data_IF_883017544832
#
_entry.id   IF_883017544832
#
_cell.length_a   1.000
_cell.length_b   1.000
_cell.length_c   1.000
_cell.angle_alpha   90.00
_cell.angle_beta   90.00
_cell.angle_gamma   90.00
#
_symmetry.space_group_name_H-M   'P 1'
#
loop_
_entity.id
_entity.type
_entity.pdbx_description
1 polymer ?
#
# COMPACT_ATOMS: atom_id res chain seq x y z
N UNK A 1 8.73 -13.63 10.81
CA UNK A 1 8.27 -12.68 11.48
C UNK A 1 7.94 -11.70 10.53
N UNK A 2 6.20 -11.90 10.06
CA UNK A 2 6.00 -10.60 9.36
C UNK A 2 5.87 -9.72 9.96
N UNK A 3 6.19 -8.15 8.72
CA UNK A 3 6.27 -6.98 8.63
C UNK A 3 4.82 -6.50 9.16
N UNK A 4 4.27 -5.54 9.78
CA UNK A 4 3.04 -5.36 9.75
C UNK A 4 3.03 -3.75 9.38
N UNK A 5 2.33 -3.41 9.07
CA UNK A 5 2.34 -1.92 8.01
C UNK A 5 0.95 -1.71 8.42
N UNK A 6 0.04 -0.85 9.00
CA UNK A 6 -1.22 0.19 9.41
C UNK A 6 -0.71 0.81 7.72
N UNK A 7 -1.97 1.04 7.46
CA UNK A 7 -2.63 2.15 6.87
C UNK A 7 -3.65 3.57 6.91
N UNK A 8 -3.29 4.16 6.45
CA UNK A 8 -4.01 5.01 6.37
C UNK A 8 -4.41 6.15 4.98
N UNK A 9 -5.72 6.11 5.09
CA UNK A 9 -6.13 6.47 3.66
C UNK A 9 -6.42 8.08 3.87
N UNK A 10 -6.20 8.70 2.92
CA UNK A 10 -6.46 10.48 2.96
C UNK A 10 -7.21 10.75 1.96
N UNK A 11 -8.75 11.52 2.35
CA UNK A 11 -9.36 12.40 1.74
C UNK A 11 -9.66 13.86 2.52
N UNK A 12 -9.58 14.69 1.45
CA UNK A 12 -9.60 16.12 2.23
C UNK A 12 -9.14 16.59 3.63
N UNK A 13 -7.60 15.90 3.65
CA UNK A 13 -6.88 16.02 5.00
C UNK A 13 -7.11 15.02 5.91
N UNK A 14 -8.20 13.80 5.77
CA UNK A 14 -8.74 13.48 6.64
C UNK A 14 -8.39 11.68 6.46
N UNK A 15 -8.27 11.60 7.40
CA UNK A 15 -8.40 9.46 7.79
C UNK A 15 -9.60 8.82 7.52
N UNK A 16 -9.55 8.03 6.53
CA UNK A 16 -10.67 7.21 5.95
C UNK A 16 -10.55 5.99 5.48
N UNK A 17 -11.52 5.01 5.16
CA UNK A 17 -11.44 3.64 4.56
C UNK A 17 -12.72 3.98 3.86
N UNK A 18 -12.44 2.88 2.40
CA UNK A 18 -13.56 2.91 1.67
C UNK A 18 -13.57 1.45 1.36
N UNK A 19 -14.99 0.91 0.66
CA UNK A 19 -14.88 -0.55 0.28
C UNK A 19 -14.57 -0.83 -1.12
N UNK A 20 -13.94 -1.25 -1.15
CA UNK A 20 -13.88 -1.88 -2.68
C UNK A 20 -13.54 -0.68 -3.54
N UNK A 21 -12.88 0.26 -2.55
CA UNK A 21 -12.42 1.56 -3.69
C UNK A 21 -13.24 2.43 -3.75
N UNK A 22 -14.63 2.41 -3.62
CA UNK A 22 -15.77 3.03 -3.95
C UNK A 22 -15.90 4.35 -2.99
N UNK A 23 -15.84 5.53 -3.46
CA UNK A 23 -15.78 6.91 -2.83
C UNK A 23 -17.10 7.26 -1.85
N UNK A 24 -18.56 6.91 -2.58
CA UNK A 24 -19.95 6.90 -2.15
C UNK A 24 -19.82 6.09 -0.80
N UNK A 25 -19.03 4.72 -0.60
CA UNK A 25 -18.96 4.19 0.56
C UNK A 25 -17.47 4.35 1.35
N UNK A 26 -17.70 5.89 1.89
CA UNK A 26 -16.24 6.49 2.56
C UNK A 26 -17.22 6.53 3.98
N UNK A 27 -16.21 5.81 4.65
CA UNK A 27 -16.43 6.20 6.59
C UNK A 27 -14.85 7.52 7.03
N UNK A 28 -15.23 8.67 7.78
CA UNK A 28 -14.52 9.12 8.54
C UNK A 28 -13.86 8.58 9.54
N UNK A 29 -12.82 8.06 10.04
CA UNK A 29 -12.26 7.85 11.16
C UNK A 29 -11.64 8.84 11.76
N UNK A 30 -11.22 9.52 11.62
CA UNK A 30 -10.34 10.96 12.04
C UNK A 30 -9.91 12.25 11.20
N UNK A 31 -9.99 13.19 12.00
CA UNK A 31 -10.32 14.51 11.02
C UNK A 31 -8.71 14.97 11.18
N UNK A 32 -7.56 14.37 11.93
CA UNK A 32 -6.20 14.74 12.16
C UNK A 32 -5.06 13.27 11.69
N UNK A 33 -5.09 12.93 10.50
CA UNK A 33 -4.43 11.78 10.28
C UNK A 33 -2.85 12.03 10.82
N UNK A 34 -2.30 13.02 11.61
CA UNK A 34 -1.09 12.97 12.49
C UNK A 34 -1.14 12.05 13.33
N UNK A 35 -2.46 12.19 14.24
CA UNK A 35 -2.74 11.79 15.31
C UNK A 35 -3.02 10.56 15.52
N UNK A 36 -3.32 9.77 14.16
CA UNK A 36 -3.87 8.23 14.12
C UNK A 36 -2.29 7.85 13.48
N UNK A 37 -1.09 8.48 13.17
CA UNK A 37 0.28 8.09 12.84
C UNK A 37 0.68 8.21 13.88
N UNK A 38 0.85 8.91 15.09
CA UNK A 38 0.95 9.11 16.44
C UNK A 38 0.75 7.41 17.21
N UNK A 39 -0.72 7.59 17.24
CA UNK A 39 -0.88 6.54 18.07
C UNK A 39 -0.50 5.14 17.11
N UNK A 40 -0.26 4.33 16.25
CA UNK A 40 0.71 3.99 15.63
C UNK A 40 2.10 3.57 16.25
N UNK A 41 2.57 4.75 16.10
CA UNK A 41 3.74 4.63 16.34
C UNK A 41 3.87 4.16 18.21
N UNK A 42 3.38 5.27 19.05
CA UNK A 42 3.10 4.30 20.54
C UNK A 42 2.49 2.88 20.55
N UNK A 43 1.66 2.37 19.57
CA UNK A 43 1.41 1.04 19.86
C UNK A 43 2.55 0.28 19.37
N UNK A 44 3.82 0.77 19.16
CA UNK A 44 5.02 0.09 18.39
C UNK A 44 5.29 -0.39 17.16
N UNK A 45 4.53 -0.33 15.99
CA UNK A 45 4.64 0.23 14.68
C UNK A 45 5.88 0.71 13.99
N UNK A 46 6.31 0.13 13.15
CA UNK A 46 7.49 1.07 12.38
C UNK A 46 7.32 1.65 11.21
N UNK A 47 6.29 0.86 10.70
CA UNK A 47 6.22 1.22 9.29
C UNK A 47 4.57 1.98 9.21
N UNK A 48 4.09 2.99 8.10
CA UNK A 48 3.25 3.25 8.10
C UNK A 48 2.74 3.35 6.11
N UNK A 49 1.73 2.49 5.75
CA UNK A 49 1.17 2.94 4.57
C UNK A 49 0.25 4.24 4.55
N UNK A 50 0.82 5.16 3.65
CA UNK A 50 -0.26 6.77 3.33
C UNK A 50 -0.85 6.26 1.92
N UNK A 51 -1.86 6.50 1.34
CA UNK A 51 -2.66 6.63 0.20
C UNK A 51 -3.61 7.73 0.32
N UNK A 52 -3.14 8.58 -0.79
CA UNK A 52 -3.64 10.08 -1.02
C UNK A 52 -4.86 9.61 -1.97
N UNK A 53 -5.83 9.32 -1.50
CA UNK A 53 -7.23 9.01 -2.40
C UNK A 53 -7.70 10.38 -3.15
N UNK A 54 -7.45 11.51 -2.96
CA UNK A 54 -7.22 12.91 -3.34
C UNK A 54 -6.89 12.97 -4.86
N UNK A 55 -5.60 12.82 -4.42
CA UNK A 55 -4.61 11.99 -5.45
C UNK A 55 -4.48 11.33 -6.61
N UNK A 56 -5.16 10.02 -6.43
CA UNK A 56 -5.57 9.28 -6.98
C UNK A 56 -6.36 9.36 -8.04
N UNK A 57 -7.48 10.30 -7.84
CA UNK A 57 -8.58 10.19 -8.23
C UNK A 57 -8.04 12.32 -9.12
N UNK A 58 -7.27 12.35 -9.08
CA UNK A 58 -6.95 13.91 -9.90
C UNK A 58 -5.51 13.54 -10.16
N UNK A 59 -4.37 12.23 -9.93
CA UNK A 59 -3.28 11.72 -10.93
C UNK A 59 -2.28 13.03 -10.41
N UNK A 60 -2.43 13.57 -9.50
CA UNK A 60 -1.44 14.36 -9.08
C UNK A 60 -1.77 14.24 -7.01
N UNK A 61 0.08 14.47 -6.53
CA UNK A 61 -0.47 14.85 -5.16
C UNK A 61 -1.39 16.16 -4.54
N UNK A 62 -2.37 15.39 -3.81
CA UNK A 62 -3.00 16.53 -3.33
C UNK A 62 -2.92 16.72 -1.56
N UNK A 63 -2.69 15.58 -1.23
CA UNK A 63 -2.41 15.70 0.60
C UNK A 63 -0.84 15.75 1.43
N UNK A 64 0.23 16.04 0.67
CA UNK A 64 1.54 16.69 1.24
C UNK A 64 1.88 17.12 1.84
N UNK A 65 0.85 18.17 2.34
CA UNK A 65 0.83 18.62 3.48
C UNK A 65 0.58 18.00 4.90
N UNK A 66 -0.80 16.89 4.48
CA UNK A 66 -0.87 15.85 5.76
C UNK A 66 0.44 15.48 5.75
N UNK A 67 1.04 14.65 4.88
CA UNK A 67 1.84 13.63 4.77
C UNK A 67 3.87 14.21 5.64
N UNK A 68 3.58 15.89 5.01
CA UNK A 68 4.69 16.21 6.21
C UNK A 68 4.37 16.34 7.61
N UNK A 69 3.20 16.75 7.79
CA UNK A 69 2.98 16.36 8.91
C UNK A 69 2.82 15.36 9.93
N UNK A 70 2.77 14.25 9.53
CA UNK A 70 3.29 12.51 9.66
C UNK A 70 4.44 12.43 9.70
N UNK A 71 5.36 12.89 8.62
CA UNK A 71 6.64 12.03 8.82
C UNK A 71 7.10 13.50 9.79
N UNK A 72 7.05 14.39 10.32
CA UNK A 72 7.45 15.39 10.90
C UNK A 72 7.41 14.73 12.47
N UNK A 73 5.94 15.00 12.90
CA UNK A 73 5.58 14.54 14.09
C UNK A 73 5.81 12.82 14.61
N UNK A 74 5.97 12.00 13.89
CA UNK A 74 6.80 10.40 14.06
C UNK A 74 8.03 10.29 13.37
N UNK A 75 8.76 9.65 14.12
CA UNK A 75 9.34 8.52 13.05
C UNK A 75 9.53 7.61 12.09
N UNK A 76 7.71 6.88 11.95
CA UNK A 76 7.47 6.66 10.94
C UNK A 76 8.15 6.31 9.71
N UNK A 77 8.69 5.16 9.21
CA UNK A 77 9.21 4.71 8.17
C UNK A 77 7.98 4.76 6.80
N UNK A 78 7.32 5.46 6.26
CA UNK A 78 6.04 5.75 5.40
C UNK A 78 6.47 5.74 4.18
N UNK A 79 5.98 5.01 3.29
CA UNK A 79 5.66 4.67 2.23
C UNK A 79 4.36 5.52 1.57
N UNK A 80 4.28 5.98 0.95
CA UNK A 80 3.41 7.08 0.15
C UNK A 80 3.21 6.49 -1.19
N UNK A 81 1.53 6.61 -1.24
CA UNK A 81 1.06 6.52 -2.75
C UNK A 81 -0.11 6.81 -3.14
N UNK A 82 -0.94 6.86 -4.01
CA UNK A 82 -1.63 7.42 -4.83
C UNK A 82 -1.64 9.20 -5.56
N UNK A 83 -1.37 9.26 -6.51
CA UNK A 83 -1.44 10.33 -8.04
C UNK A 83 -0.33 10.36 -8.33
N UNK A 84 0.59 9.56 -7.90
CA UNK A 84 2.32 9.75 -8.37
C UNK A 84 2.34 9.13 -9.79
N UNK A 85 2.56 10.40 -10.92
CA UNK A 85 2.60 10.42 -12.31
C UNK A 85 3.29 10.96 -12.37
N UNK A 86 4.24 11.81 -12.32
CA UNK A 86 5.59 12.67 -12.87
C UNK A 86 6.11 12.55 -11.95
N UNK A 87 7.79 13.11 -12.14
CA UNK A 87 8.74 12.87 -11.50
C UNK A 87 9.06 14.01 -10.01
N UNK A 88 7.94 14.92 -10.44
CA UNK A 88 7.67 16.40 -9.48
C UNK A 88 6.76 15.34 -8.60
N UNK A 89 5.67 14.98 -8.90
CA UNK A 89 5.12 13.97 -7.53
C UNK A 89 5.99 13.01 -6.77
N UNK A 90 6.91 12.58 -7.39
CA UNK A 90 7.95 11.60 -6.40
C UNK A 90 8.56 12.76 -5.44
N UNK A 91 9.31 13.68 -6.25
CA UNK A 91 9.84 14.78 -5.67
C UNK A 91 9.67 15.44 -4.78
N UNK A 92 7.83 15.74 -5.08
CA UNK A 92 7.08 16.04 -3.49
C UNK A 92 6.83 15.15 -2.67
N UNK A 93 6.75 13.96 -2.98
CA UNK A 93 6.74 13.08 -1.40
C UNK A 93 7.46 12.85 -0.91
N UNK A 94 8.99 12.88 -1.71
CA UNK A 94 10.48 12.81 -0.36
C UNK A 94 10.57 13.85 0.32
N UNK A 95 10.13 15.31 -0.54
CA UNK A 95 9.79 16.23 0.28
C UNK A 95 9.70 16.49 1.25
N UNK A 96 8.09 15.86 1.40
CA UNK A 96 7.31 15.93 2.55
C UNK A 96 7.93 14.95 3.67
N UNK A 97 8.76 14.11 3.47
CA UNK A 97 9.56 12.79 4.18
C UNK A 97 8.91 11.88 4.02
N UNK A 98 8.12 11.24 3.01
CA UNK A 98 8.01 9.91 2.57
C UNK A 98 9.70 9.05 2.79
N UNK A 99 9.40 8.23 3.40
CA UNK A 99 10.70 7.17 3.12
C UNK A 99 11.22 5.87 1.48
N UNK A 100 9.50 6.07 1.52
CA UNK A 100 9.45 5.50 -0.10
C UNK A 100 8.33 5.66 -0.92
N UNK A 101 8.09 5.56 -1.93
CA UNK A 101 7.06 5.56 -2.96
C UNK A 101 6.19 4.69 -3.54
N UNK A 102 4.96 4.29 -3.26
CA UNK A 102 4.18 3.30 -4.00
C UNK A 102 3.60 3.84 -5.63
N UNK A 103 3.88 2.95 -6.42
CA UNK A 103 3.89 3.53 -7.94
C UNK A 103 3.25 2.40 -8.59
N UNK A 104 1.93 2.58 -8.99
CA UNK A 104 1.09 1.12 -9.81
C UNK A 104 0.68 1.45 -11.29
N UNK A 105 -0.41 2.89 -11.38
CA UNK A 105 -0.53 3.25 -13.46
C UNK A 105 0.19 3.22 -13.72
N UNK A 106 1.67 4.20 -13.54
CA UNK A 106 2.67 4.28 -14.38
C UNK A 106 3.58 3.55 -15.28
N UNK A 107 3.28 1.90 -13.89
CA UNK A 107 4.13 0.92 -14.49
C UNK A 107 3.56 -0.25 -15.64
N UNK A 108 1.64 0.09 -16.19
CA UNK A 108 1.33 -0.36 -16.70
C UNK A 108 1.39 0.76 -17.84
N UNK A 109 1.16 1.85 -17.62
CA UNK A 109 0.81 3.10 -18.89
C UNK A 109 2.04 3.61 -19.47
N UNK A 110 3.31 3.69 -18.95
CA UNK A 110 4.89 4.36 -19.14
C UNK A 110 5.46 3.34 -18.62
N UNK A 111 5.93 2.45 -19.07
CA UNK A 111 6.64 1.16 -18.10
C UNK A 111 8.14 2.15 -18.27
N UNK A 112 8.80 2.64 -19.75
CA UNK A 112 10.19 3.07 -19.61
C UNK A 112 10.28 4.30 -18.52
N UNK A 113 8.94 5.09 -18.21
CA UNK A 113 9.27 5.88 -17.05
C UNK A 113 9.22 5.76 -15.71
N UNK A 114 8.64 4.12 -15.20
CA UNK A 114 8.63 3.58 -14.60
C UNK A 114 10.51 3.20 -13.98
N UNK A 115 11.21 2.32 -15.14
CA UNK A 115 12.04 2.16 -15.25
C UNK A 115 13.32 3.44 -14.45
N UNK A 116 12.81 4.24 -15.26
CA UNK A 116 14.15 5.69 -15.49
C UNK A 116 13.76 6.06 -13.88
N UNK A 117 12.56 6.04 -13.03
CA UNK A 117 12.31 6.09 -11.85
C UNK A 117 13.06 5.18 -10.97
N UNK A 118 12.80 4.06 -11.28
CA UNK A 118 13.87 2.46 -10.78
C UNK A 118 15.70 3.24 -10.18
N UNK A 119 15.77 3.32 -11.41
CA UNK A 119 17.55 3.87 -11.96
C UNK A 119 17.67 4.47 -10.78
N UNK A 120 16.88 5.83 -10.94
CA UNK A 120 16.92 7.03 -10.56
C UNK A 120 17.09 7.39 -8.75
N UNK A 121 16.13 6.59 -8.44
CA UNK A 121 15.76 6.26 -6.91
C UNK A 121 15.43 5.32 -6.16
N UNK A 122 16.36 4.07 -7.12
CA UNK A 122 16.63 2.81 -6.44
C UNK A 122 15.70 1.86 -6.06
N UNK A 123 15.48 0.67 -6.14
CA UNK A 123 14.75 -0.19 -5.47
C UNK A 123 13.87 -0.16 -4.04
N UNK A 124 15.43 0.71 -3.28
CA UNK A 124 14.85 0.34 -1.86
C UNK A 124 13.94 1.39 -1.85
N UNK A 125 13.61 2.36 -2.34
CA UNK A 125 12.96 3.24 -2.18
C UNK A 125 11.85 3.60 -3.08
N UNK A 126 10.91 2.65 -3.91
CA UNK A 126 10.25 1.89 -5.10
C UNK A 126 9.65 1.41 -4.71
N UNK A 127 7.97 1.17 -4.58
CA UNK A 127 7.08 0.10 -4.59
C UNK A 127 6.74 0.06 -5.78
N UNK A 128 6.55 -1.14 -5.97
CA UNK A 128 5.53 -1.44 -7.33
C UNK A 128 3.98 -2.03 -6.72
N UNK A 129 2.94 -1.06 -7.24
CA UNK A 129 1.89 -1.46 -6.35
C UNK A 129 1.14 -2.26 -7.55
N UNK A 130 0.98 -3.19 -7.53
CA UNK A 130 0.13 -4.07 -7.86
C UNK A 130 -1.50 -4.15 -7.45
N UNK A 131 -2.55 -3.77 -8.48
CA UNK A 131 -3.52 -3.73 -7.93
C UNK A 131 -4.57 -5.20 -8.86
N UNK A 132 -4.97 -6.00 -8.02
CA UNK A 132 -5.36 -7.18 -9.12
C UNK A 132 -7.08 -7.44 -9.23
N UNK A 133 -7.39 -7.87 -9.96
CA UNK A 133 -9.26 -8.25 -10.34
C UNK A 133 -8.94 -8.94 -11.16
N UNK A 134 -9.64 -9.81 -10.81
CA UNK A 134 -9.79 -11.25 -12.29
C UNK A 134 -8.45 -11.75 -12.66
N UNK A 135 -7.76 -11.72 -11.88
CA UNK A 135 -6.00 -11.97 -12.60
C UNK A 135 -5.47 -11.05 -13.41
N UNK A 136 -5.73 -9.70 -13.63
CA UNK A 136 -5.80 -8.85 -14.18
C UNK A 136 -5.21 -7.61 -13.24
N UNK A 137 -3.83 -6.67 -13.92
CA UNK A 137 -3.73 -5.69 -12.96
C UNK A 137 -4.41 -4.32 -13.60
N UNK A 138 -5.42 -3.97 -12.42
CA UNK A 138 -6.15 -2.47 -12.55
C UNK A 138 -5.84 -1.00 -12.47
N UNK A 139 -5.82 0.04 -13.21
CA UNK A 139 -4.98 1.30 -13.17
C UNK A 139 -6.01 2.18 -12.66
N UNK A 140 -5.45 3.45 -12.76
CA UNK A 140 -5.70 5.12 -12.55
C UNK A 140 -7.88 4.45 -11.43
N UNK A 141 -7.24 4.34 -10.23
CA UNK A 141 -7.65 4.00 -9.11
C UNK A 141 -8.55 3.36 -8.83
N UNK A 142 -8.60 1.91 -9.44
CA UNK A 142 -9.28 1.03 -9.85
C UNK A 142 -10.49 1.20 -10.91
N UNK A 143 -10.55 1.82 -11.62
CA UNK A 143 -11.33 2.50 -12.41
C UNK A 143 -11.20 1.54 -14.11
N UNK A 144 -10.22 1.38 -14.64
CA UNK A 144 -9.66 0.53 -15.67
C UNK A 144 -8.74 -0.46 -15.37
N UNK A 145 -9.40 -2.07 -15.89
CA UNK A 145 -8.55 -2.91 -15.89
C UNK A 145 -7.70 -3.34 -17.06
N UNK A 146 -6.37 -3.57 -17.11
CA UNK A 146 -5.30 -3.48 -18.40
C UNK A 146 -5.33 -5.13 -18.52
N UNK A 147 -4.44 -4.83 -19.67
CA UNK A 147 -4.29 -6.70 -20.68
C UNK A 147 -3.30 -7.31 -19.94
N UNK A 148 -2.86 -7.26 -18.94
CA UNK A 148 -1.71 -7.53 -18.14
C UNK A 148 -1.81 -8.56 -17.14
N UNK A 149 -1.45 -9.83 -17.03
CA UNK A 149 -1.81 -10.77 -16.38
C UNK A 149 -0.62 -10.17 -14.72
N UNK A 150 -1.19 -10.65 -14.01
CA UNK A 150 -0.12 -10.79 -12.67
C UNK A 150 1.35 -11.40 -12.58
N UNK A 151 1.67 -12.73 -13.08
CA UNK A 151 2.70 -12.98 -13.15
C UNK A 151 3.83 -12.39 -14.03
N UNK A 152 3.37 -12.38 -15.33
CA UNK A 152 4.10 -11.99 -16.16
C UNK A 152 4.83 -10.12 -15.81
N UNK A 153 3.42 -9.30 -15.93
CA UNK A 153 3.51 -7.99 -15.14
C UNK A 153 5.04 -7.89 -14.24
N UNK A 154 4.71 -9.02 -12.89
CA UNK A 154 5.57 -8.65 -12.14
C UNK A 154 6.86 -9.25 -12.45
N UNK A 155 7.35 -10.45 -13.21
CA UNK A 155 8.57 -10.77 -13.54
C UNK A 155 9.11 -9.83 -14.56
N UNK A 156 8.61 -9.24 -15.42
CA UNK A 156 9.17 -8.08 -16.01
C UNK A 156 9.72 -6.77 -15.27
N UNK A 157 9.46 -6.60 -14.09
CA UNK A 157 10.02 -5.64 -13.51
C UNK A 157 11.17 -6.21 -12.29
N UNK A 158 10.87 -7.59 -12.43
CA UNK A 158 11.92 -8.31 -10.88
C UNK A 158 13.11 -8.26 -11.58
N UNK A 159 12.74 -8.64 -12.58
CA UNK A 159 14.13 -9.45 -13.45
C UNK A 159 14.43 -7.72 -13.87
N UNK A 160 14.12 -6.43 -14.25
CA UNK A 160 15.11 -4.81 -13.74
C UNK A 160 15.24 -4.50 -12.32
N UNK A 161 14.69 -5.32 -11.73
CA UNK A 161 15.66 -4.86 -9.89
C UNK A 161 14.44 -4.25 -9.15
N UNK A 162 13.18 -4.10 -9.59
CA UNK A 162 12.37 -3.95 -8.43
C UNK A 162 12.52 -5.29 -7.09
N UNK A 163 12.45 -4.90 -6.01
CA UNK A 163 12.45 -5.55 -4.54
C UNK A 163 10.89 -5.92 -3.94
N UNK A 164 10.37 -4.77 -3.93
CA UNK A 164 9.17 -4.28 -3.26
C UNK A 164 7.94 -4.44 -4.20
N UNK A 165 7.43 -5.22 -4.01
CA UNK A 165 5.59 -5.15 -4.72
C UNK A 165 4.61 -5.20 -3.55
N UNK A 166 3.44 -4.38 -3.59
CA UNK A 166 2.25 -3.85 -2.63
C UNK A 166 1.40 -4.62 -3.85
N UNK A 167 1.02 -5.98 -3.08
CA UNK A 167 -0.16 -6.53 -3.68
C UNK A 167 -1.63 -6.18 -3.10
N UNK A 168 -2.71 -5.76 -4.12
CA UNK A 168 -4.00 -5.91 -3.64
C UNK A 168 -4.86 -6.53 -4.19
N UNK A 169 -5.71 -7.72 -3.73
CA UNK A 169 -6.75 -8.07 -4.51
C UNK A 169 -8.15 -7.17 -4.03
N UNK A 170 -8.64 -6.72 -5.34
CA UNK A 170 -9.31 -5.45 -5.38
C UNK A 170 -10.67 -5.88 -4.60
N UNK A 171 -11.32 -7.08 -5.00
CA UNK A 171 -12.31 -7.88 -4.08
C UNK A 171 -12.54 -8.07 -3.27
N UNK A 172 -11.10 -8.17 -2.61
CA UNK A 172 -11.36 -8.26 -0.74
C UNK A 172 -10.94 -7.26 -0.04
N UNK A 173 -10.07 -5.88 -0.56
CA UNK A 173 -10.14 -5.05 -0.28
C UNK A 173 -11.36 -4.55 0.53
N UNK A 174 -11.37 -3.58 1.82
CA UNK A 174 -12.21 -3.23 2.53
C UNK A 174 -13.32 -3.85 3.13
N UNK A 175 -13.63 -5.24 2.64
CA UNK A 175 -14.38 -6.35 2.71
C UNK A 175 -14.33 -6.96 4.21
N UNK A 176 -13.35 -7.22 4.98
CA UNK A 176 -12.98 -7.50 6.22
C UNK A 176 -13.57 -9.46 5.96
N UNK A 177 -12.93 -9.87 4.76
CA UNK A 177 -13.47 -11.21 4.61
C UNK A 177 -12.69 -12.11 4.16
N UNK A 178 -11.30 -11.55 5.45
CA UNK A 178 -10.05 -12.43 4.93
C UNK A 178 -9.20 -11.94 3.37
N UNK A 179 -7.60 -12.64 3.59
CA UNK A 179 -6.65 -12.14 2.43
C UNK A 179 -7.05 -13.28 1.40
N UNK A 180 -6.42 -12.83 0.17
CA UNK A 180 -6.16 -13.37 -0.61
C UNK A 180 -4.73 -14.53 -1.06
N UNK A 181 -4.94 -15.28 0.31
CA UNK A 181 -3.69 -16.17 0.92
C UNK A 181 -3.37 -16.99 -0.35
N UNK A 182 -4.14 -17.62 -0.66
CA UNK A 182 -3.80 -18.23 -2.16
C UNK A 182 -3.06 -17.68 -3.46
N UNK A 183 -3.41 -16.68 -3.58
CA UNK A 183 -2.79 -15.71 -5.16
C UNK A 183 -1.34 -14.75 -4.24
N UNK A 184 -1.52 -14.51 -3.04
CA UNK A 184 0.06 -14.49 -2.67
C UNK A 184 1.26 -16.01 -1.95
N UNK A 185 0.62 -16.78 -2.33
CA UNK A 185 1.27 -18.19 -2.42
C UNK A 185 2.31 -18.14 -3.77
N UNK A 186 1.14 -18.10 -4.46
CA UNK A 186 1.34 -18.38 -5.95
C UNK A 186 2.51 -17.11 -6.16
N UNK A 187 2.09 -15.90 -6.16
CA UNK A 187 3.42 -15.26 -6.04
C UNK A 187 4.92 -15.37 -5.30
N UNK A 188 4.51 -15.62 -4.35
CA UNK A 188 5.81 -15.83 -3.31
C UNK A 188 6.32 -17.20 -4.22
N UNK A 189 5.82 -18.62 -4.61
CA UNK A 189 6.10 -19.57 -5.31
C UNK A 189 7.30 -19.25 -6.58
N UNK A 190 6.54 -17.88 -7.31
CA UNK A 190 6.82 -17.84 -8.60
C UNK A 190 8.55 -16.92 -8.16
N UNK A 191 8.19 -16.26 -7.20
CA UNK A 191 9.70 -15.15 -6.68
C UNK A 191 9.80 -14.73 -5.56
N UNK A 192 10.24 -16.36 -5.20
CA UNK A 192 10.53 -16.53 -3.43
C UNK A 192 11.67 -15.45 -3.09
N UNK A 193 12.09 -14.67 -3.86
CA UNK A 193 13.08 -13.06 -3.04
C UNK A 193 12.27 -12.16 -2.64
N UNK A 194 11.27 -11.47 -3.52
CA UNK A 194 10.41 -10.93 -3.71
C UNK A 194 9.86 -10.49 -1.91
N UNK A 195 9.97 -9.07 -1.86
CA UNK A 195 9.34 -8.21 -0.69
C UNK A 195 8.13 -8.17 -1.01
N UNK A 196 7.02 -8.67 -0.95
CA UNK A 196 5.82 -9.40 -0.88
C UNK A 196 4.92 -8.00 0.11
N UNK A 197 4.40 -7.50 -0.15
CA UNK A 197 3.57 -6.72 0.86
C UNK A 197 1.87 -7.00 0.30
N UNK A 198 1.35 -7.99 1.44
CA UNK A 198 -0.20 -8.21 0.81
C UNK A 198 -0.84 -6.89 1.73
N UNK A 199 -2.46 -6.69 0.71
CA UNK A 199 -2.87 -5.71 0.73
C UNK A 199 -4.36 -6.66 0.33
N UNK A 200 -5.10 -5.75 1.43
CA UNK A 200 -6.89 -6.12 1.03
C UNK A 200 -7.25 -7.32 2.06
N UNK A 201 -8.72 -7.27 3.07
CA UNK A 201 -9.08 -8.13 3.29
C UNK A 201 -8.92 -8.68 4.18
N UNK A 202 -8.03 -8.30 5.00
CA UNK A 202 -7.49 -8.60 6.38
C UNK A 202 -8.55 -8.47 7.52
N UNK A 203 -9.18 -9.41 8.51
CA UNK A 203 -10.25 -9.10 9.40
C UNK A 203 -9.86 -9.67 10.91
N UNK A 204 -8.64 -10.24 10.76
CA UNK A 204 -8.56 -10.42 12.27
C UNK A 204 -6.97 -11.00 12.62
N UNK A 205 -6.23 -10.93 13.55
CA UNK A 205 -5.52 -11.65 14.19
C UNK A 205 -4.77 -12.58 13.10
N UNK A 206 -5.71 -13.86 13.22
CA UNK A 206 -5.60 -15.13 12.57
C UNK A 206 -5.00 -15.09 11.18
N UNK A 207 -5.97 -14.17 10.59
CA UNK A 207 -5.43 -13.63 9.24
C UNK A 207 -4.05 -13.32 8.79
N UNK A 208 -3.50 -12.45 9.59
CA UNK A 208 -2.17 -12.42 9.89
C UNK A 208 -1.33 -13.29 9.82
N UNK A 209 -1.44 -13.68 11.16
CA UNK A 209 -0.18 -15.43 11.12
C UNK A 209 -0.96 -16.58 10.14
N UNK A 210 -1.87 -16.84 9.62
CA UNK A 210 -1.81 -17.43 8.49
C UNK A 210 -1.41 -16.85 7.46
N UNK A 211 -1.03 -15.24 6.75
CA UNK A 211 0.01 -14.66 5.97
C UNK A 211 1.28 -15.10 6.47
N UNK A 212 1.54 -14.99 7.86
CA UNK A 212 2.78 -15.41 7.98
C UNK A 212 3.33 -16.81 7.71
N UNK A 213 2.87 -17.42 8.40
CA UNK A 213 2.88 -19.02 7.85
C UNK A 213 2.94 -19.41 6.73
N UNK A 214 2.47 -18.79 5.85
CA UNK A 214 2.11 -18.94 4.47
C UNK A 214 3.87 -17.93 4.14
N UNK A 215 4.55 -18.15 4.65
CA UNK A 215 5.55 -17.34 4.31
C UNK A 215 5.58 -16.19 3.44
N UNK A 216 4.53 -14.90 3.79
CA UNK A 216 4.50 -13.46 2.95
C UNK A 216 5.30 -12.82 4.42
N UNK A 217 6.10 -12.02 3.26
CA UNK A 217 7.01 -11.00 4.28
C UNK A 217 6.39 -9.74 5.07
N UNK A 218 5.45 -9.42 4.51
CA UNK A 218 5.04 -8.11 4.75
C UNK A 218 3.63 -8.03 4.50
N UNK A 219 2.43 -7.08 5.41
CA UNK A 219 0.93 -7.10 5.68
C UNK A 219 0.73 -5.76 5.55
N UNK A 220 0.11 -5.01 5.05
CA UNK A 220 -0.63 -3.85 4.84
C UNK A 220 -2.20 -4.18 5.46
N UNK A 221 -2.56 -3.42 6.11
CA UNK A 221 -4.16 -3.72 7.02
C UNK A 221 -4.74 -2.40 7.30
N UNK A 222 -5.85 -2.25 7.66
CA UNK A 222 -6.77 -0.41 8.02
C UNK A 222 -7.47 -1.15 8.39
N UNK A 223 -8.88 -1.29 7.77
CA UNK A 223 -10.10 -1.61 8.17
C UNK A 223 -10.03 -2.30 9.52
N UNK A 224 -9.79 -3.53 9.87
CA UNK A 224 -9.68 -4.31 10.74
C UNK A 224 -9.36 -3.75 12.12
N UNK A 225 -8.31 -3.02 11.99
CA UNK A 225 -7.52 -1.89 13.41
C UNK A 225 -8.29 -1.07 13.39
N UNK A 226 -9.10 -0.41 12.56
CA UNK A 226 -10.48 0.93 12.80
C UNK A 226 -11.50 0.52 13.23
N UNK A 227 -12.15 -0.67 12.93
CA UNK A 227 -13.11 -1.47 13.52
C UNK A 227 -12.87 -2.31 14.95
N UNK A 228 -11.80 -2.34 15.60
CA UNK A 228 -11.16 -2.99 16.55
C UNK A 228 -11.41 -4.46 16.45
N UNK A 229 -11.29 -5.13 15.34
CA UNK A 229 -10.68 -6.60 15.40
C UNK A 229 -9.58 -7.21 15.04
N UNK A 230 -8.30 -5.93 15.39
CA UNK A 230 -6.86 -6.26 15.55
C UNK A 230 -6.70 -6.11 16.83
N UNK A 231 -6.07 -7.25 17.52
CA UNK A 231 -5.78 -7.03 18.94
C UNK A 231 -3.77 -6.80 18.87
N UNK A 232 -3.39 -5.72 19.31
CA UNK A 232 -2.01 -4.99 18.45
C UNK A 232 -1.19 -5.44 19.38
N UNK A 233 -1.81 -5.35 20.69
CA UNK A 233 -0.90 -6.05 21.77
C UNK A 233 -0.32 -7.30 21.57
N UNK A 234 -1.18 -8.23 20.99
CA UNK A 234 -0.71 -9.82 20.78
C UNK A 234 -0.01 -10.05 19.88
N UNK A 235 0.06 -8.46 18.95
CA UNK A 235 0.83 -8.96 17.24
C UNK A 235 1.82 -8.11 17.94
N UNK A 236 2.27 -7.46 17.90
CA UNK A 236 3.43 -6.61 18.47
C UNK A 236 4.20 -7.18 19.65
N UNK A 237 3.87 -7.79 20.17
CA UNK A 237 5.01 -8.40 21.56
C UNK A 237 4.78 -10.05 21.07
N UNK A 238 4.89 -10.54 20.03
CA UNK A 238 4.80 -11.90 19.25
C UNK A 238 5.95 -12.06 18.92
#
# INVERSE_FOLDING_TARGET
MIELIPAIDLINGQCVRLTKGDYDQKKVYNDNPADVAKQFEQMGFKRLHVVDLDGAKSKHIVNDAVLKAITTETSLVVDFGGGIKTEEDIEKAFAAGASMVTVGSIAVTNPELFMQWLDKYGADRLILGADVRNGKISINGWKEDSSEDLLPFLKKYIDKGVRYVLCTEISKDGTLQGPAIELYKEVMAAYPQLHLIASGGVSCNEDIEALEAAGIPAVVFGKAFYEGKIDVKELVNS
#
